data_IF_949460784756
#
_entry.id   IF_949460784756
#
_cell.length_a   1.000
_cell.length_b   1.000
_cell.length_c   1.000
_cell.angle_alpha   90.00
_cell.angle_beta   90.00
_cell.angle_gamma   90.00
#
_symmetry.space_group_name_H-M   'P 1'
#
loop_
_entity.id
_entity.type
_entity.pdbx_description
1 polymer ?
#
# COMPACT_ATOMS: atom_id res chain seq x y z
N UNK A 1 -11.35 51.63 29.90
CA UNK A 1 -10.62 50.45 30.26
C UNK A 1 -11.81 49.22 29.64
N UNK A 2 -11.41 48.89 28.27
CA UNK A 2 -12.01 48.01 27.27
C UNK A 2 -11.29 46.42 27.79
N UNK A 3 -12.55 45.82 28.61
CA UNK A 3 -12.52 44.74 29.30
C UNK A 3 -12.23 43.69 27.43
N UNK A 4 -10.90 43.17 27.28
CA UNK A 4 -10.58 42.10 26.37
C UNK A 4 -11.07 40.58 27.38
N UNK A 5 -11.80 40.01 26.86
CA UNK A 5 -12.42 39.01 27.09
C UNK A 5 -11.42 38.32 26.39
N UNK A 6 -10.97 36.95 27.78
CA UNK A 6 -10.26 36.05 27.23
C UNK A 6 -11.32 35.07 26.11
N UNK A 7 -10.98 35.31 24.78
CA UNK A 7 -11.39 34.30 23.72
C UNK A 7 -10.95 32.94 23.87
N UNK A 8 -11.87 32.21 24.79
CA UNK A 8 -11.13 30.88 24.36
C UNK A 8 -11.02 30.11 23.47
N UNK A 9 -10.40 29.98 22.96
CA UNK A 9 -9.93 29.12 21.51
C UNK A 9 -10.16 27.71 21.74
N UNK A 10 -11.50 27.40 20.89
CA UNK A 10 -12.16 26.07 20.85
C UNK A 10 -11.57 25.13 19.66
N UNK A 11 -11.18 24.00 19.82
CA UNK A 11 -10.49 23.61 18.32
C UNK A 11 -11.29 23.04 18.00
N UNK A 12 -12.19 22.35 18.38
CA UNK A 12 -13.18 21.75 17.53
C UNK A 12 -13.02 19.78 17.90
N UNK A 13 -11.60 19.54 18.46
CA UNK A 13 -11.24 18.44 18.77
C UNK A 13 -12.04 17.64 19.61
N UNK A 14 -12.36 16.11 19.69
CA UNK A 14 -13.43 15.68 20.61
C UNK A 14 -12.80 14.52 20.59
N UNK A 15 -11.70 14.00 21.13
CA UNK A 15 -10.87 12.17 21.01
C UNK A 15 -12.18 11.17 20.99
N UNK A 16 -11.90 10.24 19.83
CA UNK A 16 -12.44 9.03 20.76
C UNK A 16 -11.45 8.23 21.61
N UNK A 17 -12.24 7.46 22.41
CA UNK A 17 -12.11 6.30 24.05
C UNK A 17 -10.02 5.79 23.46
N UNK A 18 -9.72 5.23 22.25
CA UNK A 18 -8.66 4.65 21.72
C UNK A 18 -7.35 6.20 21.29
N UNK A 19 -8.05 7.35 21.76
CA UNK A 19 -7.46 8.74 21.05
C UNK A 19 -7.52 9.15 22.37
N UNK A 20 -7.80 9.57 23.23
CA UNK A 20 -8.29 9.45 24.39
C UNK A 20 -6.83 8.95 25.10
N UNK A 21 -6.77 7.19 25.65
CA UNK A 21 -5.66 6.62 25.86
C UNK A 21 -4.57 7.05 25.29
N UNK A 22 -3.99 7.26 24.24
CA UNK A 22 -2.42 8.12 24.19
C UNK A 22 -2.92 9.04 24.71
N UNK A 23 -3.47 10.69 24.21
CA UNK A 23 -3.60 11.47 25.13
C UNK A 23 -2.96 11.47 26.78
N UNK A 24 -3.76 10.52 26.99
CA UNK A 24 -3.52 10.40 28.50
C UNK A 24 -2.61 9.47 29.04
N UNK A 25 -1.42 8.71 28.17
CA UNK A 25 -0.11 7.96 28.08
C UNK A 25 0.44 9.09 27.89
N UNK A 26 0.71 9.64 27.02
CA UNK A 26 1.41 11.25 26.96
C UNK A 26 1.46 12.18 27.88
N UNK A 27 0.63 11.82 29.14
CA UNK A 27 0.65 13.32 29.98
C UNK A 27 1.49 13.14 31.03
N UNK A 28 2.47 12.09 30.67
CA UNK A 28 4.03 11.94 31.65
C UNK A 28 4.57 13.11 31.04
N UNK A 29 4.57 14.48 30.27
CA UNK A 29 5.29 15.48 30.46
C UNK A 29 6.64 15.69 29.25
N UNK A 30 7.06 16.49 29.47
CA UNK A 30 8.48 16.41 29.05
C UNK A 30 9.71 15.45 29.58
N UNK A 31 10.80 15.46 28.86
CA UNK A 31 11.81 14.79 29.25
C UNK A 31 11.88 13.24 30.05
N UNK A 32 10.20 12.54 29.46
CA UNK A 32 10.09 11.20 29.88
C UNK A 32 11.27 10.23 29.34
N UNK A 33 11.77 10.43 27.94
CA UNK A 33 12.60 9.80 27.11
C UNK A 33 11.96 8.15 27.20
N UNK A 34 10.58 8.75 27.06
CA UNK A 34 9.80 7.32 26.57
C UNK A 34 9.20 7.12 25.12
N UNK A 35 9.06 5.80 24.98
CA UNK A 35 8.58 6.26 22.94
C UNK A 35 7.46 5.47 23.81
N UNK A 36 6.11 6.19 22.37
CA UNK A 36 4.71 5.44 22.65
C UNK A 36 4.63 4.46 21.63
N UNK A 37 3.85 3.34 20.96
CA UNK A 37 3.58 3.00 19.82
C UNK A 37 2.40 2.27 19.29
N UNK A 38 1.77 2.92 18.71
CA UNK A 38 0.55 2.49 18.48
C UNK A 38 0.25 2.37 17.32
N UNK A 39 -0.87 0.83 17.53
CA UNK A 39 -0.76 0.23 16.41
C UNK A 39 -2.03 0.25 16.17
N UNK A 40 -2.57 0.59 14.90
CA UNK A 40 -3.75 0.67 14.72
C UNK A 40 -4.26 0.50 13.16
N UNK A 41 -5.68 -0.05 12.78
CA UNK A 41 -6.44 -0.30 11.76
C UNK A 41 -6.42 1.09 10.92
N UNK A 42 -6.29 1.05 9.30
CA UNK A 42 -6.48 2.52 8.76
C UNK A 42 -8.34 2.57 9.31
N UNK A 43 -8.36 4.46 9.05
CA UNK A 43 -9.33 5.03 9.15
C UNK A 43 -10.06 5.38 10.41
N UNK A 44 -9.21 5.27 11.65
CA UNK A 44 -9.00 5.25 12.92
C UNK A 44 -8.87 6.61 13.64
N UNK A 45 -8.57 7.49 12.64
CA UNK A 45 -7.64 8.55 13.48
C UNK A 45 -6.94 8.96 13.74
N UNK A 46 -5.54 8.22 13.11
CA UNK A 46 -4.32 7.94 14.26
C UNK A 46 -3.80 9.93 13.75
N UNK A 47 -4.11 10.26 12.34
CA UNK A 47 -2.99 11.19 12.05
C UNK A 47 -3.16 12.92 12.72
N UNK A 48 -4.83 12.38 13.10
CA UNK A 48 -5.77 13.66 13.75
C UNK A 48 -5.27 13.56 15.54
N UNK A 49 -5.44 12.08 15.75
CA UNK A 49 -4.47 12.26 16.89
C UNK A 49 -3.29 12.97 17.27
N UNK A 50 -2.13 12.59 16.71
CA UNK A 50 -0.94 13.02 15.58
C UNK A 50 -1.14 14.70 16.09
N UNK A 51 -1.37 14.98 15.04
CA UNK A 51 -1.68 16.69 15.09
C UNK A 51 -2.00 17.32 16.20
N UNK A 52 -3.28 16.98 17.28
CA UNK A 52 -3.77 17.31 18.39
C UNK A 52 -2.89 17.58 19.22
N UNK A 53 -2.03 16.21 19.16
CA UNK A 53 -0.96 15.61 20.24
C UNK A 53 0.20 17.03 20.05
N UNK A 54 0.69 17.28 18.68
CA UNK A 54 1.70 18.24 18.69
C UNK A 54 1.33 19.42 18.66
N UNK A 55 -0.10 19.91 18.62
CA UNK A 55 -0.82 21.37 19.27
C UNK A 55 -1.33 21.45 20.68
N UNK A 56 -1.38 20.52 21.47
CA UNK A 56 -1.38 20.11 22.78
C UNK A 56 0.03 20.25 23.57
N UNK A 57 1.23 19.73 22.89
CA UNK A 57 2.53 19.86 23.23
C UNK A 57 3.14 21.17 23.23
N UNK A 58 2.92 21.88 21.94
CA UNK A 58 3.30 23.05 21.43
C UNK A 58 2.41 24.43 22.38
N UNK A 59 1.11 24.38 22.48
CA UNK A 59 0.24 25.20 23.45
C UNK A 59 0.38 24.71 24.85
N UNK A 60 0.85 23.98 25.55
CA UNK A 60 1.43 23.73 26.66
C UNK A 60 2.43 23.98 27.67
N UNK A 61 3.90 23.51 26.65
CA UNK A 61 4.89 23.60 26.87
C UNK A 61 5.32 24.91 25.89
N UNK A 62 5.96 26.20 27.02
CA UNK A 62 6.22 26.77 26.31
C UNK A 62 7.53 26.94 25.76
N UNK A 63 7.76 27.76 24.33
CA UNK A 63 9.41 27.13 23.72
C UNK A 63 9.92 26.44 23.57
N UNK A 64 8.90 25.31 23.28
CA UNK A 64 9.39 23.59 22.72
C UNK A 64 9.49 23.54 20.91
N UNK A 65 10.21 22.85 20.87
CA UNK A 65 9.89 22.02 19.43
C UNK A 65 9.76 21.23 19.14
N UNK A 66 8.69 20.65 18.55
CA UNK A 66 7.72 19.71 18.03
C UNK A 66 8.20 19.60 16.77
N UNK A 67 8.02 17.86 16.53
CA UNK A 67 8.23 17.96 15.49
C UNK A 67 7.65 16.16 14.71
N UNK A 68 6.98 17.05 13.44
CA UNK A 68 6.46 15.61 12.96
C UNK A 68 7.06 15.04 11.35
N UNK A 69 7.71 13.68 11.72
CA UNK A 69 7.80 13.04 10.29
C UNK A 69 6.87 12.07 9.69
N UNK A 70 7.04 12.43 8.71
CA UNK A 70 6.31 11.35 7.48
C UNK A 70 6.68 10.54 6.44
N UNK A 71 6.49 9.60 6.26
CA UNK A 71 7.09 8.91 4.92
C UNK A 71 7.46 9.75 3.72
N UNK A 72 6.55 10.52 3.37
CA UNK A 72 6.57 11.06 1.82
C UNK A 72 6.22 12.55 2.15
N UNK A 73 6.87 13.35 1.21
CA UNK A 73 6.39 14.98 1.44
C UNK A 73 5.08 15.74 1.01
N UNK A 74 4.18 15.02 0.59
CA UNK A 74 2.81 15.24 0.60
C UNK A 74 2.33 14.95 1.63
N UNK A 75 2.32 13.95 2.64
CA UNK A 75 1.73 13.30 3.79
C UNK A 75 2.65 14.51 4.96
N UNK A 76 3.16 15.01 4.70
CA UNK A 76 4.21 15.79 6.06
C UNK A 76 3.34 17.44 5.50
N UNK A 77 3.34 17.69 4.02
CA UNK A 77 2.10 18.83 3.55
C UNK A 77 0.80 19.15 4.40
N UNK A 78 0.37 17.90 3.88
CA UNK A 78 -0.80 17.42 4.53
C UNK A 78 -1.12 17.71 5.27
N UNK A 79 -0.58 16.99 6.47
CA UNK A 79 -0.79 17.55 8.38
C UNK A 79 0.04 19.07 8.68
N UNK A 80 0.50 19.24 7.71
CA UNK A 80 1.22 20.48 8.51
C UNK A 80 -0.39 21.69 7.95
N UNK A 81 -1.04 21.04 6.68
CA UNK A 81 -1.88 22.14 6.47
C UNK A 81 -3.39 21.82 7.13
N UNK A 82 -3.33 20.47 7.58
CA UNK A 82 -4.39 20.49 8.69
C UNK A 82 -4.52 21.21 9.98
N UNK A 83 -3.23 21.38 10.69
CA UNK A 83 -3.15 22.05 11.81
C UNK A 83 -3.07 23.19 11.00
N UNK A 84 -2.57 24.22 10.04
CA UNK A 84 -3.03 25.57 9.82
C UNK A 84 -4.43 25.84 9.82
N UNK A 85 -4.92 24.76 9.60
CA UNK A 85 -6.75 25.17 8.88
C UNK A 85 -7.70 25.19 10.65
N UNK A 86 -7.04 24.21 11.46
CA UNK A 86 -7.38 24.19 12.58
C UNK A 86 -6.90 25.71 13.58
N UNK A 87 -5.52 26.00 13.54
CA UNK A 87 -5.57 27.20 14.45
C UNK A 87 -5.42 28.46 13.80
N UNK A 88 -5.51 28.73 12.48
CA UNK A 88 -5.25 30.08 12.30
C UNK A 88 -6.07 31.24 12.31
N UNK A 89 -7.49 31.18 12.89
CA UNK A 89 -8.17 31.77 13.19
C UNK A 89 -8.18 32.22 15.03
N UNK A 90 -7.23 31.69 15.17
CA UNK A 90 -7.30 31.27 16.77
C UNK A 90 -6.48 32.70 17.63
N UNK A 91 -5.51 33.07 16.59
CA UNK A 91 -4.51 34.29 17.13
C UNK A 91 -3.24 33.45 17.96
N UNK A 92 -2.87 32.39 17.86
CA UNK A 92 -1.79 31.13 18.36
C UNK A 92 -0.91 31.76 17.39
N UNK A 93 -1.20 31.52 16.17
CA UNK A 93 0.45 31.47 15.54
C UNK A 93 0.62 33.13 15.10
N UNK A 94 2.48 32.93 15.28
CA UNK A 94 3.06 33.68 15.59
C UNK A 94 3.39 33.90 13.45
N UNK A 95 4.50 32.76 13.16
CA UNK A 95 4.74 32.99 11.95
C UNK A 95 4.55 31.75 11.27
N UNK A 96 4.12 31.56 9.97
CA UNK A 96 3.96 30.41 9.32
C UNK A 96 5.08 30.27 7.90
N UNK A 97 5.47 29.39 7.77
CA UNK A 97 6.21 29.18 6.49
C UNK A 97 6.01 27.37 5.80
N UNK A 98 5.38 27.86 5.12
CA UNK A 98 4.63 27.07 3.90
C UNK A 98 5.70 25.89 3.13
N UNK A 99 7.29 26.58 2.98
CA UNK A 99 7.77 26.36 2.46
C UNK A 99 8.98 25.38 3.25
N UNK A 100 9.18 25.53 3.69
CA UNK A 100 9.48 24.53 5.48
C UNK A 100 9.05 23.73 5.79
N UNK A 101 7.37 23.84 6.20
CA UNK A 101 6.68 23.16 6.85
C UNK A 101 6.96 23.75 8.09
N UNK A 102 6.60 24.93 8.72
CA UNK A 102 7.53 25.27 10.07
C UNK A 102 6.09 26.02 10.73
N UNK A 103 5.80 26.20 11.39
CA UNK A 103 4.71 27.31 12.49
C UNK A 103 5.33 27.44 13.43
N UNK A 104 5.42 28.71 13.84
CA UNK A 104 5.79 29.57 15.35
C UNK A 104 4.98 30.06 16.07
N UNK A 105 4.50 29.64 17.10
CA UNK A 105 3.85 30.12 17.82
C UNK A 105 3.77 31.38 19.07
N UNK A 106 2.91 32.19 19.18
CA UNK A 106 3.03 33.53 20.14
C UNK A 106 3.39 33.06 21.31
N UNK A 107 3.18 31.92 22.11
CA UNK A 107 4.47 31.68 23.51
C UNK A 107 5.78 31.17 22.62
N UNK A 108 6.43 31.27 21.31
CA UNK A 108 7.95 30.77 21.54
C UNK A 108 8.31 29.73 20.69
N UNK A 109 6.57 28.36 21.36
CA UNK A 109 6.49 27.15 20.66
C UNK A 109 6.83 27.17 18.80
N UNK A 110 7.70 25.65 18.24
CA UNK A 110 7.50 25.65 17.32
C UNK A 110 7.00 24.00 16.93
N UNK A 111 6.78 24.13 15.59
CA UNK A 111 5.92 22.55 14.85
C UNK A 111 6.83 23.01 13.42
N UNK A 112 7.33 21.81 13.18
CA UNK A 112 7.80 20.97 12.11
C UNK A 112 7.37 20.05 11.65
N UNK A 113 7.11 19.97 10.16
CA UNK A 113 7.21 18.75 9.41
C UNK A 113 7.99 18.21 8.73
N UNK A 114 8.44 16.95 8.74
CA UNK A 114 9.42 16.34 7.83
C UNK A 114 9.23 15.47 6.84
N UNK A 115 10.11 14.93 5.81
CA UNK A 115 9.88 14.25 4.71
C UNK A 115 10.85 12.78 5.31
N UNK A 116 10.66 11.31 5.16
CA UNK A 116 11.95 10.53 5.59
C UNK A 116 12.43 10.27 3.95
N UNK A 117 11.64 10.89 2.49
CA UNK A 117 12.24 10.48 1.18
C UNK A 117 13.81 11.49 1.46
N UNK A 118 13.30 12.33 2.34
CA UNK A 118 14.71 13.86 2.16
C UNK A 118 15.68 13.53 3.39
N UNK A 119 16.39 12.80 3.45
CA UNK A 119 17.39 12.42 4.37
C UNK A 119 18.38 13.07 4.80
N UNK A 120 18.72 13.73 3.84
CA UNK A 120 19.68 15.09 3.60
C UNK A 120 18.81 16.31 4.73
N UNK A 121 17.85 16.38 4.52
CA UNK A 121 17.23 17.32 5.27
C UNK A 121 16.74 16.89 6.53
N UNK A 122 16.91 15.89 7.33
CA UNK A 122 17.00 15.22 8.75
C UNK A 122 17.60 15.64 9.68
N UNK A 123 18.93 15.99 9.15
CA UNK A 123 20.19 16.57 9.53
C UNK A 123 19.88 17.96 10.49
N UNK A 124 20.76 17.87 12.26
CA UNK A 124 21.23 18.82 12.66
C UNK A 124 19.32 19.71 13.70
N UNK A 125 18.57 18.56 13.77
CA UNK A 125 17.33 18.79 14.80
C UNK A 125 17.16 18.37 15.74
N UNK A 126 16.52 19.25 16.45
CA UNK A 126 16.94 18.94 18.24
C UNK A 126 15.24 18.83 18.33
N UNK A 127 14.79 17.90 19.31
CA UNK A 127 13.22 18.29 19.66
C UNK A 127 13.60 18.46 21.13
N UNK A 128 12.81 19.42 21.98
CA UNK A 128 12.30 19.53 22.87
C UNK A 128 11.48 19.12 24.06
N UNK A 129 10.24 19.31 22.77
CA UNK A 129 9.29 19.16 23.31
C UNK A 129 8.61 17.39 22.84
N UNK A 130 7.68 17.15 21.84
CA UNK A 130 7.77 15.97 21.21
C UNK A 130 8.07 15.64 19.96
N UNK A 131 8.72 14.24 19.60
CA UNK A 131 8.39 14.15 18.38
C UNK A 131 7.41 12.59 17.61
N UNK A 132 6.55 13.34 16.88
CA UNK A 132 5.76 12.38 16.34
C UNK A 132 6.51 11.28 15.00
N UNK A 133 6.18 10.65 14.39
CA UNK A 133 6.30 10.03 13.58
C UNK A 133 5.11 9.15 13.16
N UNK A 134 4.39 9.62 11.99
CA UNK A 134 3.45 9.30 11.28
C UNK A 134 3.51 7.87 10.31
N UNK A 135 2.54 7.21 10.39
CA UNK A 135 2.85 6.17 9.17
C UNK A 135 4.12 5.22 9.18
N UNK A 136 4.88 5.12 10.38
CA UNK A 136 6.11 4.70 10.61
C UNK A 136 6.64 3.69 10.41
N UNK A 137 5.20 2.85 9.75
CA UNK A 137 6.12 1.14 9.54
C UNK A 137 6.51 1.31 7.69
N UNK A 138 6.11 2.33 7.33
CA UNK A 138 7.01 2.89 6.21
C UNK A 138 8.12 3.89 5.64
N UNK A 139 8.63 3.67 7.00
CA UNK A 139 9.88 4.33 7.31
C UNK A 139 11.34 3.43 7.53
N UNK A 140 12.46 3.30 6.65
CA UNK A 140 13.28 2.83 6.96
C UNK A 140 14.14 2.91 8.28
N UNK A 141 14.66 1.85 8.85
CA UNK A 141 15.18 1.46 10.36
C UNK A 141 17.00 2.57 9.83
N UNK A 142 17.16 2.65 9.20
CA UNK A 142 18.37 4.10 8.76
C UNK A 142 17.71 5.25 8.94
N UNK A 143 16.39 5.92 9.01
CA UNK A 143 16.07 6.84 8.50
C UNK A 143 16.30 6.96 10.76
N UNK A 144 15.22 6.17 10.76
CA UNK A 144 14.85 6.14 11.92
C UNK A 144 15.98 6.04 13.40
N UNK A 145 16.84 4.89 13.32
CA UNK A 145 18.12 4.73 14.26
C UNK A 145 19.25 5.76 13.73
N UNK A 146 19.26 5.68 12.90
CA UNK A 146 20.19 7.10 12.36
C UNK A 146 19.97 8.33 12.60
N UNK A 147 19.07 8.75 12.44
CA UNK A 147 18.67 9.87 12.02
C UNK A 147 17.57 10.53 13.38
N UNK A 148 16.45 10.10 13.47
CA UNK A 148 15.16 10.87 14.04
C UNK A 148 15.78 10.71 15.65
N UNK A 149 16.08 9.24 16.06
CA UNK A 149 16.01 9.06 17.63
C UNK A 149 17.53 10.19 18.34
N UNK A 150 18.14 10.24 17.54
CA UNK A 150 19.32 11.37 17.69
C UNK A 150 18.57 12.64 18.19
N UNK A 151 17.84 12.83 17.37
CA UNK A 151 16.90 14.15 17.58
C UNK A 151 16.30 14.45 19.39
N UNK A 152 16.37 13.19 19.92
CA UNK A 152 15.46 13.63 21.12
C UNK A 152 16.44 13.41 22.26
N UNK A 153 17.70 12.81 22.39
CA UNK A 153 18.36 12.32 22.89
C UNK A 153 18.74 13.54 24.03
N UNK A 154 18.96 14.59 23.39
CA UNK A 154 19.64 15.51 24.54
C UNK A 154 18.74 16.03 25.43
N UNK A 155 17.29 16.15 25.00
CA UNK A 155 16.17 16.56 25.80
C UNK A 155 15.27 15.29 26.79
N UNK A 156 15.86 13.98 26.11
CA UNK A 156 15.11 13.26 26.45
C UNK A 156 13.47 13.52 25.80
N UNK A 157 13.53 13.87 24.85
CA UNK A 157 11.79 14.43 24.29
C UNK A 157 11.33 12.49 23.86
N UNK A 158 9.93 12.67 24.55
CA UNK A 158 9.11 11.59 24.00
C UNK A 158 8.74 11.47 22.99
N UNK A 159 8.84 10.51 22.21
CA UNK A 159 8.30 9.50 20.82
C UNK A 159 7.20 9.16 20.66
N UNK A 160 6.17 9.66 19.72
CA UNK A 160 5.27 8.93 19.57
C UNK A 160 4.95 8.05 18.01
N UNK A 161 5.18 6.96 18.05
CA UNK A 161 5.06 6.46 16.72
C UNK A 161 3.77 5.47 16.40
N UNK A 162 3.25 6.13 15.08
CA UNK A 162 1.87 5.69 14.64
C UNK A 162 2.02 5.06 13.28
N UNK A 163 0.96 4.05 13.35
CA UNK A 163 1.28 3.06 11.83
C UNK A 163 -0.12 2.49 11.91
N UNK A 164 -0.41 1.84 10.55
CA UNK A 164 -0.86 0.74 10.05
C UNK A 164 0.20 -0.30 10.71
N UNK A 165 0.15 -1.48 10.61
CA UNK A 165 0.90 -2.73 11.00
C UNK A 165 1.30 -3.16 9.47
N UNK A 166 2.59 -3.57 9.47
CA UNK A 166 2.62 -4.67 8.38
C UNK A 166 3.26 -5.68 7.85
N UNK A 167 4.29 -5.89 8.37
CA UNK A 167 5.52 -6.76 8.77
C UNK A 167 6.35 -7.31 9.98
N UNK A 168 6.35 -8.51 10.97
CA UNK A 168 6.97 -8.71 12.08
C UNK A 168 8.78 -8.21 11.70
N UNK A 169 8.77 -7.14 11.24
CA UNK A 169 10.39 -6.61 10.44
C UNK A 169 10.78 -5.33 11.10
N UNK A 170 11.50 -4.19 11.35
CA UNK A 170 11.87 -3.05 11.61
C UNK A 170 11.37 -2.58 13.05
N UNK A 171 12.30 -1.27 13.19
CA UNK A 171 11.77 -0.49 14.33
C UNK A 171 10.95 -0.57 14.84
N UNK A 172 9.55 -0.70 13.89
CA UNK A 172 8.30 -0.36 14.63
C UNK A 172 7.62 -1.89 14.87
N UNK A 173 7.62 -2.76 14.94
CA UNK A 173 7.59 -3.67 14.87
C UNK A 173 7.85 -4.44 16.37
N UNK A 174 9.80 -3.75 16.48
CA UNK A 174 10.57 -4.11 17.48
C UNK A 174 10.10 -3.41 19.11
N UNK A 175 10.04 -2.22 18.53
CA UNK A 175 9.50 -1.30 19.80
C UNK A 175 7.86 -1.72 20.06
N UNK A 176 7.18 -2.36 18.98
CA UNK A 176 6.05 -2.67 19.15
C UNK A 176 5.87 -4.04 20.46
N UNK A 177 6.78 -4.99 19.91
CA UNK A 177 6.81 -6.23 21.09
C UNK A 177 7.75 -5.80 22.19
N UNK A 178 8.68 -4.65 22.16
CA UNK A 178 9.21 -4.39 22.96
C UNK A 178 8.02 -3.53 24.10
N UNK A 179 7.14 -3.29 23.87
CA UNK A 179 5.98 -2.27 24.82
C UNK A 179 5.44 -3.31 25.25
N UNK A 180 5.37 -4.54 24.21
CA UNK A 180 3.95 -5.85 25.42
C UNK A 180 5.01 -6.49 26.60
N UNK A 181 6.10 -5.91 26.81
CA UNK A 181 6.91 -6.73 27.73
C UNK A 181 6.74 -5.97 29.20
N UNK A 182 6.51 -6.86 29.86
CA UNK A 182 6.10 -6.52 31.31
C UNK A 182 7.40 -5.89 31.99
N UNK A 183 8.16 -6.38 31.64
CA UNK A 183 10.11 -5.63 31.74
C UNK A 183 10.17 -4.43 31.56
N UNK A 184 9.84 -3.83 30.65
CA UNK A 184 9.95 -2.70 30.26
C UNK A 184 9.01 -1.54 30.63
N UNK A 185 9.26 -0.29 31.20
CA UNK A 185 8.93 1.32 31.47
C UNK A 185 9.11 2.20 30.70
N UNK A 186 9.97 2.17 29.42
CA UNK A 186 10.32 2.95 28.64
C UNK A 186 9.68 2.99 27.32
N UNK A 187 9.14 2.08 27.03
CA UNK A 187 8.14 1.30 25.82
C UNK A 187 6.84 1.37 26.06
N UNK A 188 5.84 1.76 25.40
CA UNK A 188 4.42 2.18 25.83
C UNK A 188 3.57 1.58 24.35
N UNK A 189 3.64 0.33 24.95
CA UNK A 189 2.41 -0.43 23.45
C UNK A 189 0.68 0.25 23.46
N UNK A 190 0.02 0.83 22.24
CA UNK A 190 -0.82 1.03 22.81
C UNK A 190 -1.85 0.50 21.49
N UNK A 191 -2.78 -0.55 21.76
CA UNK A 191 -3.61 -1.26 20.45
C UNK A 191 -4.90 -0.81 20.38
N UNK A 192 -4.98 0.23 19.26
CA UNK A 192 -5.93 0.72 18.77
C UNK A 192 -7.80 0.02 18.23
N UNK A 193 -7.10 -1.65 18.00
CA UNK A 193 -8.48 -2.49 17.79
C UNK A 193 -8.75 -3.03 19.24
N UNK A 194 -7.95 -2.66 20.29
CA UNK A 194 -8.53 -3.21 21.87
C UNK A 194 -9.69 -2.44 21.83
N UNK A 195 -9.81 -1.16 21.12
CA UNK A 195 -11.18 -0.25 21.70
C UNK A 195 -12.08 -0.39 20.64
N UNK A 196 -13.63 -0.54 20.74
CA UNK A 196 -14.81 -0.50 19.80
C UNK A 196 -14.33 0.86 18.78
N UNK A 197 -14.44 0.47 17.56
CA UNK A 197 -14.63 1.66 16.67
C UNK A 197 -15.17 1.21 15.68
N UNK A 198 -16.09 0.81 15.48
CA UNK A 198 -17.19 0.47 14.78
C UNK A 198 -18.43 1.52 14.28
N UNK A 199 -18.05 2.56 15.18
CA UNK A 199 -18.91 4.23 14.73
C UNK A 199 -17.70 4.44 13.74
N UNK A 200 -16.58 4.39 13.61
CA UNK A 200 -15.92 4.74 12.24
C UNK A 200 -15.89 3.87 10.82
N UNK A 201 -15.99 2.48 11.46
CA UNK A 201 -16.40 1.42 10.28
C UNK A 201 -17.15 0.08 10.73
N UNK A 202 -17.98 0.34 9.48
CA UNK A 202 -18.90 -0.73 10.21
C UNK A 202 -18.55 -1.77 10.34
N UNK A 203 -19.03 -3.11 10.51
CA UNK A 203 -19.17 -4.08 10.64
C UNK A 203 -19.34 -4.97 9.00
N UNK A 204 -20.32 -4.27 8.95
CA UNK A 204 -20.98 -4.74 7.26
C UNK A 204 -19.85 -4.24 6.11
N UNK A 205 -19.19 -2.95 6.42
CA UNK A 205 -18.23 -2.62 5.37
C UNK A 205 -16.67 -3.09 5.71
N UNK A 206 -16.47 -3.99 6.77
CA UNK A 206 -15.32 -4.92 6.82
C UNK A 206 -15.39 -5.99 6.40
N UNK A 207 -16.16 -6.44 6.63
CA UNK A 207 -17.27 -7.88 5.71
C UNK A 207 -17.19 -7.98 4.32
N UNK A 208 -17.42 -6.62 3.85
CA UNK A 208 -17.35 -6.09 2.18
C UNK A 208 -15.59 -6.02 1.73
N UNK A 209 -14.96 -5.35 2.48
CA UNK A 209 -13.58 -5.13 2.44
C UNK A 209 -12.72 -6.75 2.57
N UNK A 210 -13.14 -7.54 2.87
CA UNK A 210 -12.66 -8.48 3.68
C UNK A 210 -12.76 -9.67 2.30
N UNK A 211 -14.23 -9.26 1.33
CA UNK A 211 -14.48 -9.94 0.11
C UNK A 211 -13.78 -9.56 -0.67
N UNK A 212 -12.99 -8.56 -0.95
CA UNK A 212 -12.60 -7.71 -2.22
C UNK A 212 -10.74 -7.47 -2.40
N UNK A 213 -10.44 -7.45 -0.74
CA UNK A 213 -9.14 -7.25 -0.60
C UNK A 213 -8.48 -8.87 -0.50
N UNK A 214 -6.95 -8.78 -0.79
CA UNK A 214 -6.01 -10.16 -0.64
C UNK A 214 -6.28 -10.05 1.14
N UNK A 215 -5.97 -11.53 1.56
CA UNK A 215 -6.08 -11.61 2.70
C UNK A 215 -4.81 -10.88 3.92
N UNK A 216 -3.73 -11.23 3.45
CA UNK A 216 -2.57 -10.28 3.95
C UNK A 216 -3.20 -8.54 3.99
N UNK A 217 -3.14 -8.24 3.16
CA UNK A 217 -3.60 -6.72 3.05
C UNK A 217 -5.20 -6.18 4.08
N UNK A 218 -6.10 -7.53 3.95
CA UNK A 218 -7.23 -7.42 4.64
C UNK A 218 -6.79 -7.27 6.16
N UNK A 219 -6.00 -7.80 6.52
CA UNK A 219 -5.15 -8.49 8.02
C UNK A 219 -4.62 -6.90 8.31
N UNK A 220 -3.68 -6.69 7.49
CA UNK A 220 -2.39 -5.33 8.20
C UNK A 220 -3.79 -4.00 8.06
N UNK A 221 -4.51 -3.47 7.17
CA UNK A 221 -5.18 -2.16 6.83
C UNK A 221 -6.25 -2.31 7.35
N UNK A 222 -7.21 -3.45 7.49
CA UNK A 222 -8.47 -3.12 8.70
C UNK A 222 -8.67 -4.52 9.79
N UNK A 223 -7.73 -5.23 9.74
CA UNK A 223 -7.66 -6.24 10.96
C UNK A 223 -6.04 -5.24 12.26
N UNK A 224 -5.50 -4.81 11.20
CA UNK A 224 -4.53 -3.82 12.02
C UNK A 224 -3.47 -4.94 12.76
N UNK A 225 -3.40 -6.30 11.91
CA UNK A 225 -2.22 -7.41 12.58
C UNK A 225 -0.72 -7.16 11.91
N UNK A 226 0.43 -7.29 12.26
CA UNK A 226 1.39 -7.68 11.63
C UNK A 226 1.25 -8.84 11.18
N UNK A 227 2.00 -9.01 9.57
CA UNK A 227 2.42 -10.00 8.86
C UNK A 227 3.99 -10.23 9.18
N UNK A 228 4.11 -12.13 8.95
CA UNK A 228 5.37 -12.91 8.87
C UNK A 228 6.01 -12.02 7.64
N UNK A 229 6.89 -12.03 7.67
CA UNK A 229 7.94 -11.52 6.48
C UNK A 229 8.39 -12.48 5.29
N UNK A 230 7.79 -13.56 5.62
CA UNK A 230 7.72 -14.32 4.08
C UNK A 230 6.36 -14.38 3.78
N UNK A 231 5.73 -13.37 3.25
CA UNK A 231 4.15 -14.12 2.61
C UNK A 231 4.44 -14.32 1.17
N UNK A 232 4.39 -15.79 1.08
CA UNK A 232 4.06 -16.04 0.05
C UNK A 232 2.92 -15.60 -0.53
N UNK A 233 3.02 -14.97 -2.19
CA UNK A 233 2.20 -13.63 -2.35
C UNK A 233 0.84 -14.21 -3.00
N UNK A 234 1.28 -15.73 -3.44
CA UNK A 234 -0.14 -16.50 -3.90
C UNK A 234 0.18 -18.22 -2.82
N UNK A 235 -0.05 -18.17 -1.64
CA UNK A 235 -0.06 -19.48 -0.82
C UNK A 235 -1.25 -20.09 -1.14
N UNK A 236 -2.79 -19.74 -1.68
CA UNK A 236 -3.45 -21.18 -1.64
C UNK A 236 -3.81 -21.14 -3.34
N UNK A 237 -3.04 -21.03 -4.10
CA UNK A 237 -3.27 -21.79 -5.50
C UNK A 237 -2.25 -22.94 -5.72
N UNK A 238 -2.45 -23.74 -5.06
CA UNK A 238 -1.96 -25.64 -5.19
C UNK A 238 -3.93 -25.41 -4.55
N UNK A 239 -4.68 -25.20 -4.50
CA UNK A 239 -5.79 -25.90 -4.28
C UNK A 239 -7.03 -25.88 -5.07
N UNK A 240 -6.15 -24.31 -6.34
CA UNK A 240 -6.62 -23.94 -7.06
C UNK A 240 -6.54 -24.75 -8.58
N UNK A 241 -5.48 -26.07 -8.84
CA UNK A 241 -4.76 -26.49 -9.59
C UNK A 241 -5.91 -27.54 -9.91
N UNK A 242 -6.27 -27.34 -11.53
CA UNK A 242 -7.57 -28.63 -11.70
C UNK A 242 -7.10 -29.86 -12.15
N UNK A 243 -8.31 -30.71 -11.47
CA UNK A 243 -8.53 -32.09 -11.19
C UNK A 243 -8.90 -32.75 -12.26
N UNK A 244 -9.88 -31.76 -13.10
CA UNK A 244 -10.97 -32.67 -14.06
C UNK A 244 -10.35 -31.54 -15.57
N UNK A 245 -11.87 -32.09 -16.12
CA UNK A 245 -12.13 -31.76 -17.75
C UNK A 245 -12.48 -30.64 -17.80
N UNK A 246 -12.30 -29.37 -18.77
CA UNK A 246 -12.82 -28.48 -19.19
C UNK A 246 -14.41 -28.55 -19.18
N UNK A 247 -15.66 -27.76 -18.41
CA UNK A 247 -16.98 -28.02 -19.16
C UNK A 247 -16.45 -27.31 -20.60
N UNK A 248 -17.92 -27.28 -21.24
CA UNK A 248 -17.79 -26.91 -22.55
C UNK A 248 -17.88 -24.69 -21.75
N UNK A 249 -17.52 -24.21 -22.57
CA UNK A 249 -17.09 -22.66 -22.59
C UNK A 249 -17.51 -21.81 -24.12
N UNK A 250 -18.26 -20.71 -23.27
CA UNK A 250 -18.93 -20.05 -24.84
C UNK A 250 -17.24 -18.90 -24.93
N UNK A 251 -16.87 -18.41 -23.68
CA UNK A 251 -15.89 -16.98 -23.74
C UNK A 251 -14.71 -17.59 -23.42
N UNK A 252 -13.48 -17.00 -23.98
CA UNK A 252 -12.47 -17.03 -23.38
C UNK A 252 -11.74 -15.07 -23.40
N UNK A 253 -11.03 -15.21 -22.61
CA UNK A 253 -10.09 -13.91 -22.13
C UNK A 253 -8.41 -14.27 -22.28
N UNK A 254 -7.94 -13.85 -22.82
CA UNK A 254 -6.29 -13.98 -22.98
C UNK A 254 -5.41 -13.33 -22.83
N UNK A 255 -4.57 -13.53 -21.57
CA UNK A 255 -3.22 -12.76 -21.68
C UNK A 255 -2.16 -13.30 -22.38
N UNK A 256 -1.14 -11.88 -22.97
CA UNK A 256 0.23 -12.49 -23.50
C UNK A 256 1.31 -11.58 -22.67
N UNK A 257 2.28 -12.28 -22.17
CA UNK A 257 3.27 -11.75 -21.86
C UNK A 257 4.60 -11.76 -23.11
N UNK A 258 5.62 -11.39 -23.33
CA UNK A 258 6.36 -11.49 -24.54
C UNK A 258 7.73 -11.50 -24.12
N UNK A 259 8.31 -13.05 -24.40
CA UNK A 259 9.48 -13.16 -24.38
C UNK A 259 10.58 -12.06 -25.09
N UNK A 260 11.41 -11.83 -24.89
CA UNK A 260 12.87 -11.27 -25.70
C UNK A 260 13.06 -11.85 -27.12
N UNK A 261 12.52 -13.34 -27.01
CA UNK A 261 13.16 -14.25 -28.33
C UNK A 261 14.55 -14.28 -27.89
N UNK A 262 15.09 -14.19 -27.19
CA UNK A 262 16.60 -14.50 -26.97
C UNK A 262 17.13 -15.44 -25.27
N UNK A 263 17.83 -16.27 -24.98
CA UNK A 263 17.94 -16.94 -23.95
C UNK A 263 16.93 -16.94 -23.43
N UNK A 264 16.85 -17.18 -22.13
CA UNK A 264 15.85 -17.77 -21.29
C UNK A 264 13.91 -17.55 -20.97
N UNK A 265 13.80 -16.54 -21.64
CA UNK A 265 12.70 -15.55 -21.22
C UNK A 265 11.78 -16.01 -22.42
N UNK A 266 10.49 -16.53 -21.89
CA UNK A 266 9.52 -16.81 -22.08
C UNK A 266 8.11 -15.96 -23.03
N UNK A 267 7.78 -16.44 -24.12
CA UNK A 267 6.63 -15.55 -24.57
C UNK A 267 5.41 -16.67 -23.81
N UNK A 268 4.56 -16.05 -23.70
CA UNK A 268 3.91 -16.31 -22.74
C UNK A 268 2.59 -16.25 -23.13
N UNK A 269 1.16 -17.27 -23.32
CA UNK A 269 -0.28 -16.84 -23.39
C UNK A 269 -0.59 -17.82 -22.98
N UNK A 270 -1.71 -17.48 -22.17
CA UNK A 270 -2.32 -17.94 -20.94
C UNK A 270 -3.92 -17.79 -21.20
N UNK A 271 -4.60 -18.67 -21.56
CA UNK A 271 -6.39 -18.25 -21.49
C UNK A 271 -7.03 -18.75 -20.40
N UNK A 272 -8.59 -17.78 -19.80
CA UNK A 272 -9.33 -17.92 -19.36
C UNK A 272 -10.21 -18.32 -20.10
N UNK A 273 -11.46 -18.95 -19.52
CA UNK A 273 -12.85 -19.08 -19.64
C UNK A 273 -13.53 -17.56 -18.93
N UNK A 274 -15.19 -17.93 -19.15
CA UNK A 274 -16.13 -17.32 -18.47
C UNK A 274 -15.96 -17.48 -17.09
N UNK A 275 -15.82 -18.70 -16.53
CA UNK A 275 -15.80 -19.25 -15.42
C UNK A 275 -14.15 -19.11 -14.36
N UNK A 276 -13.36 -18.25 -15.04
CA UNK A 276 -11.94 -18.37 -14.79
C UNK A 276 -11.27 -19.60 -14.66
N UNK A 277 -11.75 -20.64 -15.44
CA UNK A 277 -11.00 -22.13 -15.75
C UNK A 277 -10.24 -21.55 -17.36
N UNK A 278 -8.80 -22.07 -16.12
CA UNK A 278 -7.87 -21.99 -17.54
C UNK A 278 -7.53 -22.94 -18.50
N UNK A 279 -7.87 -22.62 -19.77
CA UNK A 279 -8.37 -23.45 -20.85
C UNK A 279 -7.07 -23.99 -21.92
N UNK A 280 -6.05 -23.42 -21.71
CA UNK A 280 -4.48 -23.41 -22.14
C UNK A 280 -3.91 -22.55 -21.55
N UNK A 281 -2.19 -23.23 -21.52
CA UNK A 281 -0.96 -22.45 -21.34
C UNK A 281 -0.21 -22.42 -22.69
N UNK A 282 0.15 -21.86 -22.92
CA UNK A 282 1.13 -21.67 -24.45
C UNK A 282 1.96 -21.03 -24.15
N UNK A 283 3.69 -21.60 -24.40
CA UNK A 283 5.36 -21.00 -23.97
C UNK A 283 5.56 -21.87 -25.21
N UNK A 284 6.63 -20.47 -24.98
CA UNK A 284 8.08 -20.77 -25.98
C UNK A 284 9.02 -19.83 -25.70
N UNK A 285 10.32 -20.00 -26.43
CA UNK A 285 10.96 -19.12 -26.55
C UNK A 285 11.75 -19.48 -28.48
N UNK A 286 12.92 -18.80 -28.37
CA UNK A 286 13.64 -18.70 -29.55
C UNK A 286 13.23 -18.27 -31.24
N UNK A 287 12.04 -17.82 -30.85
CA UNK A 287 11.74 -17.21 -31.78
C UNK A 287 11.73 -15.75 -32.45
N UNK A 288 11.62 -15.54 -33.13
CA UNK A 288 11.98 -13.72 -33.79
C UNK A 288 10.86 -13.20 -33.65
N UNK A 289 10.60 -11.66 -33.37
CA UNK A 289 9.27 -10.81 -33.35
C UNK A 289 8.03 -11.39 -34.57
N UNK A 290 8.36 -11.25 -35.44
CA UNK A 290 7.34 -11.95 -36.47
C UNK A 290 7.07 -13.71 -36.46
N UNK A 291 8.01 -14.43 -35.70
CA UNK A 291 7.76 -15.57 -35.86
C UNK A 291 6.99 -15.25 -34.37
N UNK A 292 6.59 -14.63 -33.65
CA UNK A 292 6.16 -15.33 -32.08
C UNK A 292 4.51 -14.74 -32.49
N UNK A 293 4.59 -13.50 -33.52
CA UNK A 293 2.88 -13.48 -33.77
C UNK A 293 2.28 -14.26 -34.83
N UNK A 294 2.83 -14.81 -35.77
CA UNK A 294 2.55 -15.72 -36.68
C UNK A 294 2.25 -17.26 -35.85
N UNK A 295 3.11 -17.40 -35.08
CA UNK A 295 2.95 -18.69 -34.09
C UNK A 295 1.59 -18.54 -33.36
N UNK A 296 1.40 -17.54 -32.11
CA UNK A 296 0.32 -17.24 -31.57
C UNK A 296 -0.91 -16.90 -32.68
N UNK A 297 -0.83 -16.53 -33.81
CA UNK A 297 -2.15 -15.97 -34.58
C UNK A 297 -2.64 -17.45 -34.75
N UNK A 298 -1.78 -18.26 -35.58
CA UNK A 298 -2.30 -19.46 -35.88
C UNK A 298 -2.48 -20.74 -34.75
N UNK A 299 -2.13 -20.57 -33.80
CA UNK A 299 -2.58 -21.41 -32.71
C UNK A 299 -3.80 -20.33 -31.99
N UNK A 300 -3.85 -19.51 -32.31
CA UNK A 300 -5.70 -18.79 -31.96
C UNK A 300 -6.77 -19.20 -32.66
N UNK A 301 -6.27 -19.33 -33.81
CA UNK A 301 -7.07 -19.57 -34.99
C UNK A 301 -7.99 -20.17 -35.00
N UNK A 302 -8.58 -21.44 -34.11
CA UNK A 302 -9.44 -22.25 -33.66
C UNK A 302 -10.33 -21.76 -32.74
N UNK A 303 -9.84 -20.81 -32.02
CA UNK A 303 -10.77 -20.11 -30.85
C UNK A 303 -10.69 -18.60 -31.25
N UNK A 304 -11.28 -18.46 -32.42
CA UNK A 304 -11.04 -16.74 -32.79
C UNK A 304 -12.84 -16.22 -32.48
N UNK A 305 -14.01 -17.28 -32.81
CA UNK A 305 -15.34 -16.95 -31.95
C UNK A 305 -15.51 -17.26 -30.96
N UNK A 306 -14.71 -17.38 -30.00
CA UNK A 306 -14.60 -17.84 -28.73
C UNK A 306 -14.37 -16.74 -27.69
N UNK A 307 -13.27 -15.73 -28.46
CA UNK A 307 -12.01 -15.05 -28.16
C UNK A 307 -12.74 -13.54 -28.12
N UNK A 308 -12.67 -12.99 -27.01
CA UNK A 308 -13.70 -11.64 -26.27
C UNK A 308 -12.74 -10.67 -26.20
N UNK A 309 -11.57 -11.16 -25.79
CA UNK A 309 -10.17 -9.87 -25.49
C UNK A 309 -8.89 -10.97 -25.38
N UNK A 310 -8.12 -9.90 -26.19
CA UNK A 310 -6.39 -10.11 -25.72
C UNK A 310 -6.37 -9.07 -24.83
N UNK A 311 -5.62 -9.45 -23.74
CA UNK A 311 -5.18 -8.17 -23.11
C UNK A 311 -3.13 -8.56 -22.92
N UNK A 312 -2.59 -7.49 -23.54
CA UNK A 312 -1.24 -8.31 -23.94
C UNK A 312 -0.60 -6.62 -23.50
N UNK A 313 1.12 -7.45 -22.95
CA UNK A 313 2.11 -6.35 -22.20
C UNK A 313 2.47 -5.37 -23.33
N UNK A 314 2.73 -4.04 -23.19
CA UNK A 314 3.36 -3.48 -24.14
C UNK A 314 4.81 -3.14 -23.65
N UNK A 315 5.50 -3.32 -22.31
CA UNK A 315 6.35 -3.10 -21.82
C UNK A 315 7.66 -3.67 -22.79
N UNK A 316 8.85 -2.96 -22.24
CA UNK A 316 10.20 -3.96 -23.73
C UNK A 316 9.90 -3.85 -24.53
N UNK A 317 9.77 -5.05 -25.56
CA UNK A 317 10.01 -5.63 -27.18
C UNK A 317 7.95 -5.73 -27.22
N UNK A 318 7.08 -5.29 -26.15
CA UNK A 318 5.80 -5.49 -26.41
C UNK A 318 5.30 -4.78 -27.29
N UNK A 319 5.29 -3.18 -27.60
CA UNK A 319 4.68 -2.98 -28.24
C UNK A 319 4.82 -3.00 -29.68
N UNK A 320 5.66 -3.19 -30.54
CA UNK A 320 5.64 -3.79 -31.69
C UNK A 320 4.90 -5.34 -32.09
N UNK A 321 4.88 -5.62 -30.65
CA UNK A 321 4.81 -6.97 -30.68
C UNK A 321 2.92 -7.06 -31.10
N UNK A 322 2.61 -6.38 -30.44
CA UNK A 322 1.02 -6.02 -29.79
C UNK A 322 0.49 -5.12 -31.17
N UNK A 323 1.45 -4.39 -32.00
CA UNK A 323 1.09 -3.89 -33.11
C UNK A 323 0.57 -4.56 -34.30
N UNK A 324 1.85 -5.83 -34.46
CA UNK A 324 1.97 -6.45 -35.46
C UNK A 324 0.77 -7.68 -35.05
N UNK A 325 0.21 -8.56 -34.05
CA UNK A 325 -0.37 -8.58 -33.88
C UNK A 325 -2.27 -8.29 -33.69
N UNK A 326 -2.31 -6.93 -33.88
CA UNK A 326 -3.43 -6.57 -34.17
C UNK A 326 -3.29 -6.07 -35.70
N UNK A 327 -2.52 -6.34 -36.16
CA UNK A 327 -3.05 -6.51 -38.08
C UNK A 327 -2.73 -7.69 -38.21
N UNK A 328 -2.42 -8.84 -37.83
CA UNK A 328 -2.35 -9.96 -37.96
C UNK A 328 -3.76 -10.45 -37.60
N UNK A 329 -4.40 -10.09 -36.71
CA UNK A 329 -5.82 -10.45 -36.54
C UNK A 329 -6.93 -9.54 -37.10
N UNK A 330 -6.48 -8.65 -37.83
CA UNK A 330 -7.40 -8.10 -38.35
C UNK A 330 -8.68 -7.63 -38.47
N UNK A 331 -8.64 -7.28 -36.98
CA UNK A 331 -10.43 -6.56 -36.24
C UNK A 331 -11.14 -8.14 -35.92
N UNK A 332 -10.37 -9.08 -36.16
CA UNK A 332 -11.01 -10.35 -35.93
C UNK A 332 -11.14 -10.66 -34.39
N UNK A 333 -10.66 -10.04 -33.89
CA UNK A 333 -10.64 -10.01 -32.31
C UNK A 333 -10.31 -8.96 -31.59
N UNK A 334 -10.63 -8.33 -30.42
CA UNK A 334 -9.64 -7.21 -29.46
C UNK A 334 -8.55 -7.30 -28.92
N UNK A 335 -7.77 -6.85 -29.14
CA UNK A 335 -6.45 -6.67 -28.89
C UNK A 335 -6.20 -5.36 -27.68
N UNK A 336 -6.38 -5.19 -26.48
CA UNK A 336 -5.62 -4.10 -25.82
C UNK A 336 -4.40 -4.36 -25.19
N UNK A 337 -3.90 -2.95 -25.02
CA UNK A 337 -2.29 -2.86 -24.45
C UNK A 337 -2.93 -2.75 -22.60
N UNK A 338 -1.68 -3.53 -22.41
CA UNK A 338 -1.26 -3.03 -21.17
C UNK A 338 -0.09 -2.43 -20.62
N UNK A 339 0.35 -1.52 -19.91
CA UNK A 339 1.47 -0.67 -19.52
C UNK A 339 1.52 -1.23 -17.92
N UNK A 340 2.65 -2.09 -17.77
CA UNK A 340 2.92 -2.52 -16.66
C UNK A 340 3.62 -1.27 -15.64
N UNK A 341 2.76 -1.01 -14.47
CA UNK A 341 3.54 0.24 -13.74
C UNK A 341 3.17 -0.37 -12.36
N UNK A 342 4.48 0.15 -11.69
CA UNK A 342 3.96 -0.41 -10.11
C UNK A 342 2.45 -0.63 -10.03
N UNK A 343 1.72 0.58 -9.79
CA UNK A 343 0.48 0.50 -9.35
C UNK A 343 -0.43 -0.39 -10.25
N UNK A 344 -0.35 -0.38 -11.09
CA UNK A 344 -1.31 -1.46 -12.09
C UNK A 344 -0.91 -2.89 -11.90
N UNK A 345 0.64 -3.18 -11.71
CA UNK A 345 0.79 -4.66 -10.80
C UNK A 345 0.14 -5.22 -9.74
N UNK A 346 0.54 -4.36 -9.12
CA UNK A 346 -0.04 -4.44 -7.35
C UNK A 346 -1.77 -4.61 -7.48
N UNK A 347 -2.24 -3.98 -8.41
CA UNK A 347 -3.61 -4.31 -8.50
C UNK A 347 -3.83 -5.59 -9.73
N UNK A 348 -3.39 -5.93 -10.28
CA UNK A 348 -3.60 -7.45 -11.14
C UNK A 348 -3.14 -8.73 -10.09
N UNK A 349 -2.12 -8.44 -9.74
CA UNK A 349 -1.86 -9.46 -8.19
C UNK A 349 -2.73 -9.69 -7.40
N UNK A 350 -3.44 -8.15 -6.94
CA UNK A 350 -4.33 -8.22 -5.64
C UNK A 350 -5.77 -9.36 -6.55
N UNK A 351 -5.67 -8.79 -7.36
CA UNK A 351 -6.71 -9.88 -8.22
C UNK A 351 -6.97 -11.04 -8.82
N UNK A 352 -5.84 -11.34 -8.86
CA UNK A 352 -4.98 -13.07 -8.69
C UNK A 352 -5.20 -13.69 -7.28
N UNK A 353 -4.46 -13.29 -6.32
CA UNK A 353 -4.55 -13.39 -4.78
C UNK A 353 -6.12 -13.68 -4.39
N UNK A 354 -7.01 -12.72 -4.71
CA UNK A 354 -8.22 -13.04 -4.62
C UNK A 354 -8.95 -13.92 -5.32
N UNK A 355 -8.98 -14.03 -5.94
CA UNK A 355 -9.46 -15.39 -6.76
C UNK A 355 -8.82 -16.89 -6.41
N UNK A 356 -7.34 -17.09 -6.06
CA UNK A 356 -7.17 -18.06 -5.84
C UNK A 356 -7.36 -18.18 -4.29
N UNK A 357 -7.52 -17.12 -3.25
CA UNK A 357 -7.80 -17.35 -1.99
C UNK A 357 -9.69 -17.44 -1.87
N UNK A 358 -10.73 -16.95 -2.48
CA UNK A 358 -11.61 -17.97 -2.86
C UNK A 358 -12.04 -18.99 -3.55
N UNK A 359 -11.09 -19.30 -3.95
CA UNK A 359 -11.10 -20.61 -4.87
C UNK A 359 -12.06 -20.32 -6.24
N UNK A 360 -11.97 -18.68 -7.04
CA UNK A 360 -12.71 -18.59 -8.30
C UNK A 360 -11.92 -18.51 -9.91
N UNK A 361 -10.79 -19.58 -9.17
CA UNK A 361 -9.99 -19.71 -10.48
C UNK A 361 -9.26 -21.20 -10.20
N UNK A 362 -9.47 -21.87 -11.26
CA UNK A 362 -8.88 -22.97 -11.50
C UNK A 362 -7.66 -23.28 -12.21
N UNK A 363 -6.53 -23.19 -12.16
CA UNK A 363 -5.06 -23.54 -13.59
C UNK A 363 -5.17 -25.18 -13.57
N UNK A 364 -4.07 -24.71 -14.94
CA UNK A 364 -4.02 -26.53 -15.65
C UNK A 364 -2.75 -26.63 -14.00
N UNK A 365 -2.19 -27.72 -14.26
CA UNK A 365 -1.14 -28.58 -13.42
C UNK A 365 -0.08 -28.18 -14.95
N UNK A 366 0.80 -27.28 -14.16
CA UNK A 366 1.83 -26.79 -15.32
C UNK A 366 3.47 -27.19 -14.17
N UNK A 367 4.16 -27.29 -14.44
CA UNK A 367 5.12 -27.44 -13.21
C UNK A 367 5.88 -26.14 -12.96
N UNK A 368 5.99 -25.65 -14.35
CA UNK A 368 6.42 -24.28 -14.52
C UNK A 368 5.91 -22.59 -13.60
N UNK A 369 4.45 -22.53 -14.16
CA UNK A 369 3.31 -22.18 -13.48
C UNK A 369 3.46 -22.49 -12.44
N UNK A 370 3.15 -23.70 -11.40
CA UNK A 370 3.24 -23.85 -9.88
C UNK A 370 4.50 -23.48 -9.43
N UNK A 371 5.33 -23.61 -10.48
CA UNK A 371 6.78 -22.69 -9.27
C UNK A 371 6.97 -21.75 -9.41
N UNK A 372 6.77 -20.94 -10.52
CA UNK A 372 6.59 -19.45 -10.74
C UNK A 372 5.45 -18.71 -9.71
N UNK A 373 3.95 -19.72 -9.39
CA UNK A 373 3.53 -19.29 -8.43
C UNK A 373 3.55 -19.08 -6.78
N UNK A 374 4.53 -20.43 -6.74
CA UNK A 374 5.87 -20.24 -5.08
C UNK A 374 6.43 -19.44 -4.97
N UNK A 375 7.22 -19.35 -5.79
CA UNK A 375 8.24 -18.62 -5.76
C UNK A 375 8.07 -17.00 -5.86
N UNK A 376 6.78 -16.19 -6.28
CA UNK A 376 6.45 -15.02 -6.47
C UNK A 376 6.49 -14.72 -4.66
N UNK A 377 6.90 -13.69 -4.92
CA UNK A 377 7.60 -13.10 -3.66
C UNK A 377 7.51 -11.25 -3.60
N UNK A 378 6.62 -10.41 -2.36
CA UNK A 378 6.33 -9.41 -1.96
C UNK A 378 8.04 -8.98 -1.66
N UNK A 379 8.66 -7.89 -2.13
CA UNK A 379 9.93 -7.09 -1.24
C UNK A 379 9.64 -5.68 -0.63
N UNK A 380 9.59 -6.04 0.78
CA UNK A 380 9.33 -4.27 1.32
C UNK A 380 10.80 -4.02 0.66
N UNK A 381 10.81 -2.41 -0.29
CA UNK A 381 12.04 -2.14 -0.45
C UNK A 381 12.53 -0.93 0.77
N UNK A 382 13.67 -0.24 0.62
CA UNK A 382 14.17 0.60 1.75
C UNK A 382 12.94 1.64 2.47
N UNK A 383 12.60 1.94 1.40
CA UNK A 383 11.13 2.83 1.35
C UNK A 383 10.39 2.80 2.10
N UNK A 384 9.59 1.38 2.29
CA UNK A 384 8.73 0.63 2.46
C UNK A 384 7.79 0.53 1.61
N UNK A 385 8.18 0.77 0.59
CA UNK A 385 7.54 0.26 -0.81
C UNK A 385 7.47 -1.14 -1.02
N UNK A 386 6.23 -1.94 -1.09
CA UNK A 386 6.09 -3.52 -1.48
C UNK A 386 6.31 -3.29 -3.11
N UNK A 387 7.04 -3.81 -3.85
CA UNK A 387 7.72 -4.36 -5.46
C UNK A 387 6.86 -6.13 -5.04
N UNK A 388 6.39 -6.45 -6.46
CA UNK A 388 6.11 -7.78 -6.35
C UNK A 388 6.86 -8.56 -7.87
N UNK A 389 7.97 -9.43 -7.40
CA UNK A 389 8.35 -10.11 -8.37
C UNK A 389 9.20 -11.66 -8.06
N UNK A 390 9.31 -12.44 -9.26
CA UNK A 390 10.16 -13.78 -9.17
C UNK A 390 11.40 -13.16 -8.34
N UNK A 391 12.30 -13.78 -7.66
CA UNK A 391 13.56 -13.81 -6.98
C UNK A 391 14.40 -13.75 -8.35
N UNK A 392 15.67 -13.06 -7.93
CA UNK A 392 16.19 -12.67 -8.80
C UNK A 392 16.80 -14.23 -9.69
N UNK A 393 16.70 -14.49 -10.78
CA UNK A 393 17.17 -14.95 -11.81
C UNK A 393 16.02 -16.67 -11.83
N UNK A 394 15.04 -15.64 -11.48
CA UNK A 394 13.39 -16.50 -11.67
C UNK A 394 12.95 -15.86 -12.68
N UNK A 395 11.75 -16.75 -13.16
CA UNK A 395 10.98 -16.04 -14.21
C UNK A 395 9.61 -15.84 -13.27
N UNK A 396 8.79 -14.70 -14.35
CA UNK A 396 7.00 -15.06 -13.71
C UNK A 396 6.33 -14.71 -15.19
N UNK A 397 7.20 -15.12 -16.29
CA UNK A 397 6.19 -15.03 -17.38
C UNK A 397 4.65 -15.74 -17.32
N UNK A 398 4.80 -16.89 -16.95
CA UNK A 398 3.34 -17.46 -17.11
C UNK A 398 2.43 -16.84 -16.15
N UNK A 399 2.78 -16.40 -14.41
CA UNK A 399 2.10 -15.47 -13.89
C UNK A 399 1.40 -14.37 -14.44
N UNK A 400 2.59 -13.25 -14.93
CA UNK A 400 1.75 -12.30 -15.40
C UNK A 400 0.74 -12.56 -16.65
N UNK A 401 1.14 -13.38 -17.84
CA UNK A 401 0.32 -13.75 -18.95
C UNK A 401 -1.49 -14.08 -18.31
N UNK A 402 -1.57 -15.35 -16.79
CA UNK A 402 -2.74 -15.22 -16.05
C UNK A 402 -3.07 -14.41 -15.35
N UNK A 403 -2.57 -13.30 -15.09
CA UNK A 403 -2.55 -11.76 -14.50
C UNK A 403 -3.13 -11.13 -15.53
N UNK A 404 -2.82 -11.64 -17.10
CA UNK A 404 -3.44 -10.50 -17.68
C UNK A 404 -4.67 -10.80 -18.51
N UNK A 405 -5.04 -12.15 -18.33
CA UNK A 405 -6.22 -12.84 -18.83
C UNK A 405 -7.50 -12.39 -17.98
N UNK A 406 -7.28 -12.42 -16.41
CA UNK A 406 -8.37 -12.10 -15.67
C UNK A 406 -8.65 -10.30 -15.78
N UNK A 407 -7.25 -9.77 -16.37
CA UNK A 407 -7.89 -8.48 -16.12
C UNK A 407 -8.60 -8.07 -17.40
N UNK A 408 -8.05 -8.73 -18.71
CA UNK A 408 -8.82 -8.95 -19.76
C UNK A 408 -10.55 -8.73 -19.49
N UNK A 409 -10.63 -9.82 -18.59
CA UNK A 409 -11.97 -10.42 -18.49
C UNK A 409 -13.11 -9.29 -17.43
N UNK A 410 -12.08 -8.86 -16.68
CA UNK A 410 -12.88 -8.23 -15.34
C UNK A 410 -12.47 -6.27 -16.11
N UNK A 411 -11.90 -6.05 -17.20
CA UNK A 411 -12.34 -4.40 -18.07
C UNK A 411 -13.46 -5.20 -18.72
N UNK A 412 -14.03 -5.70 -19.43
CA UNK A 412 -15.20 -6.35 -20.15
C UNK A 412 -16.42 -5.95 -19.50
N UNK A 413 -16.37 -6.46 -18.19
CA UNK A 413 -17.76 -6.20 -17.29
C UNK A 413 -17.51 -4.58 -16.48
N UNK A 414 -16.79 -4.28 -16.76
CA UNK A 414 -16.76 -2.36 -16.79
C UNK A 414 -17.16 -1.51 -17.48
N UNK A 415 -17.50 -2.10 -18.92
CA UNK A 415 -17.97 -1.75 -19.94
C UNK A 415 -19.38 -1.54 -20.41
N UNK A 416 -19.99 -1.43 -19.33
CA UNK A 416 -21.52 -1.28 -18.91
C UNK A 416 -21.71 0.11 -18.88
N UNK A 417 -22.75 0.40 -19.99
CA UNK A 417 -22.88 1.95 -20.21
C UNK A 417 -23.39 2.35 -19.31
N UNK A 418 -22.62 4.18 -19.09
CA UNK A 418 -22.51 5.15 -18.15
C UNK A 418 -23.44 6.11 -19.46
N UNK A 419 -24.55 6.04 -19.93
CA UNK A 419 -25.41 6.89 -20.88
C UNK A 419 -25.20 8.44 -20.07
N UNK A 420 -24.43 9.18 -19.81
CA UNK A 420 -23.99 10.87 -19.41
C UNK A 420 -25.77 11.52 -20.13
N UNK A 421 -26.67 11.18 -19.65
CA UNK A 421 -27.97 12.12 -19.88
C UNK A 421 -27.67 13.48 -19.45
N UNK A 422 -27.42 14.24 -20.23
CA UNK A 422 -27.40 16.00 -20.35
C UNK A 422 -29.23 15.98 -19.91
N UNK A 423 -29.38 16.51 -18.93
CA UNK A 423 -30.74 17.70 -18.33
C UNK A 423 -30.18 18.47 -18.38
#
# INVERSE_FOLDING_TARGET
MSNKGNKKTYVGYIPFAHQLAVHSALNKGLNSGKIYVVKARRQVGKSIMVEQELLRYAITYKGTINGCVCPTLNQARKMFQDIVNCIMDSGVVRKKNETLLELELVNGSKIFFKSAEQKDSLRGYTITGILCVDECAFISDEVFYGLLLAWTNVHKAPILLTSTPKFKQGFYWNYWVLGLSDNNEDVIAIDFNSFDTSELLSPEKLEQYRTMLPKGQFLTEYMGEFLDSQSIVFGEFKECIRKGEIKPYNDLYIGIDWGSGVGSDSTVVSAINERNEQVFLLRFNQKRAVEQVDYITQYLTPFFSKIRIIMAEVNGVGQPLVDSLKIALNGKVQVREFCTTNANKIRIINQLQVAFEQRKISIIDDEQQTNELSMYEAKVGKNGTITYNAPSGCNDDTVIALMLAIEGKNRKNKTGTYSIGFV
#
